data_IF_230907696911
#
_entry.id   IF_230907696911
#
_cell.length_a   1.000
_cell.length_b   1.000
_cell.length_c   1.000
_cell.angle_alpha   90.00
_cell.angle_beta   90.00
_cell.angle_gamma   90.00
#
_symmetry.space_group_name_H-M   'P 1'
#
loop_
_entity.id
_entity.type
_entity.pdbx_description
1 polymer ?
#
# COMPACT_ATOMS: atom_id res chain seq x y z
N UNK A 1 34.61 5.78 -13.11
CA UNK A 1 34.73 5.10 -11.56
C UNK A 1 33.96 6.63 -10.85
N UNK A 2 32.78 6.84 -10.44
CA UNK A 2 32.22 8.42 -10.53
C UNK A 2 31.76 8.45 -8.81
N UNK A 3 32.27 8.93 -7.95
CA UNK A 3 32.44 9.31 -6.97
C UNK A 3 30.45 9.09 -6.24
N UNK A 4 30.04 8.25 -5.56
CA UNK A 4 28.73 8.37 -5.57
C UNK A 4 28.35 9.59 -3.73
N UNK A 5 27.71 10.65 -4.54
CA UNK A 5 27.50 12.18 -3.75
C UNK A 5 27.22 11.86 -2.31
N UNK A 6 27.70 12.14 -1.31
CA UNK A 6 27.25 11.93 -0.29
C UNK A 6 26.74 12.81 1.26
N UNK A 7 25.59 13.05 1.32
CA UNK A 7 24.84 14.16 2.16
C UNK A 7 25.19 13.56 3.70
N UNK A 8 25.47 14.50 4.70
CA UNK A 8 25.47 13.67 6.06
C UNK A 8 24.58 14.47 7.16
N UNK A 9 24.37 15.93 6.72
CA UNK A 9 23.09 16.50 7.73
C UNK A 9 23.26 17.96 6.45
N UNK A 10 21.62 18.13 6.23
CA UNK A 10 21.19 18.58 5.09
C UNK A 10 19.91 19.59 5.39
N UNK A 11 19.56 20.82 5.46
CA UNK A 11 18.38 21.18 5.26
C UNK A 11 18.61 22.62 3.98
N UNK A 12 17.66 21.68 3.08
CA UNK A 12 17.51 22.97 1.84
C UNK A 12 15.87 22.96 1.32
N UNK A 13 15.58 24.26 0.81
CA UNK A 13 14.37 24.42 0.89
C UNK A 13 14.11 23.78 -0.57
N UNK A 14 14.89 23.83 -1.57
CA UNK A 14 14.57 23.21 -2.79
C UNK A 14 15.83 22.85 -3.05
N UNK A 15 15.36 21.24 -3.34
CA UNK A 15 16.97 21.06 -4.52
C UNK A 15 16.05 19.80 -5.94
N UNK A 16 17.31 19.81 -6.91
CA UNK A 16 17.44 19.11 -8.04
C UNK A 16 18.59 17.90 -7.95
N UNK A 17 18.47 17.31 -7.69
CA UNK A 17 19.64 16.35 -8.09
C UNK A 17 19.66 15.42 -8.63
N UNK A 18 21.02 14.90 -9.37
CA UNK A 18 21.25 13.93 -10.60
C UNK A 18 21.15 12.36 -9.97
N UNK A 19 22.00 11.60 -10.34
CA UNK A 19 22.00 9.98 -9.93
C UNK A 19 22.54 9.59 -8.74
N UNK A 20 22.35 8.18 -8.43
CA UNK A 20 22.59 7.90 -7.25
C UNK A 20 23.58 8.70 -6.31
N UNK A 21 22.86 9.41 -5.31
CA UNK A 21 22.66 9.99 -3.94
C UNK A 21 22.71 9.53 -2.95
N UNK A 22 23.40 9.57 -2.19
CA UNK A 22 22.90 8.79 -0.47
C UNK A 22 23.03 10.23 0.98
N UNK A 23 22.11 10.33 1.28
CA UNK A 23 21.56 10.90 2.32
C UNK A 23 21.22 10.41 3.81
N UNK A 24 21.98 10.96 4.52
CA UNK A 24 22.27 10.54 6.31
C UNK A 24 20.78 11.03 6.70
N UNK A 25 21.03 11.81 7.02
CA UNK A 25 20.05 13.02 7.65
C UNK A 25 19.75 14.24 6.87
N UNK A 26 18.58 14.57 6.85
CA UNK A 26 18.19 15.56 5.76
C UNK A 26 16.36 16.01 6.36
N UNK A 27 16.49 17.47 5.69
CA UNK A 27 14.70 18.06 6.39
C UNK A 27 14.98 18.87 4.59
N UNK A 28 13.87 18.59 3.73
CA UNK A 28 14.08 19.19 2.57
C UNK A 28 12.57 19.39 2.17
N UNK A 29 12.11 20.39 1.84
CA UNK A 29 10.89 21.04 1.38
C UNK A 29 10.54 20.32 0.09
N UNK A 30 11.24 21.05 -1.18
CA UNK A 30 10.77 20.04 -2.08
C UNK A 30 12.13 19.46 -3.25
N UNK A 31 12.30 18.38 -3.15
CA UNK A 31 13.53 17.60 -4.06
C UNK A 31 12.84 16.59 -5.24
N UNK A 32 13.42 17.07 -6.02
CA UNK A 32 13.27 16.25 -7.36
C UNK A 32 14.64 15.45 -7.49
N UNK A 33 14.54 13.95 -7.46
CA UNK A 33 15.89 13.11 -7.44
C UNK A 33 15.34 12.68 -8.97
N UNK A 34 16.48 12.38 -9.54
CA UNK A 34 16.84 10.98 -10.09
C UNK A 34 17.09 9.97 -9.67
N UNK A 35 18.42 8.81 -10.71
CA UNK A 35 18.45 8.36 -10.35
C UNK A 35 18.56 7.81 -8.72
N UNK A 36 18.05 6.48 -7.97
CA UNK A 36 18.81 5.23 -7.04
C UNK A 36 19.05 5.73 -5.75
N UNK A 37 17.94 6.69 -5.26
CA UNK A 37 18.85 7.60 -3.51
C UNK A 37 19.05 6.44 -2.81
N UNK A 38 19.26 6.71 -1.84
CA UNK A 38 19.43 6.19 -0.80
C UNK A 38 19.53 6.81 0.38
N UNK A 39 18.70 7.18 1.16
CA UNK A 39 18.20 7.99 2.71
C UNK A 39 17.90 6.77 3.68
N UNK A 40 18.60 7.80 4.72
CA UNK A 40 18.82 7.04 6.13
C UNK A 40 18.11 7.03 7.27
N UNK A 41 17.87 8.66 7.34
CA UNK A 41 17.24 9.58 7.75
C UNK A 41 16.38 10.87 7.11
N UNK A 42 14.84 10.90 6.94
CA UNK A 42 14.58 12.05 6.42
C UNK A 42 13.35 12.58 6.31
N UNK A 43 12.96 14.26 6.52
CA UNK A 43 11.61 14.70 7.01
C UNK A 43 11.36 15.41 5.31
N UNK A 44 10.78 15.09 4.76
CA UNK A 44 10.19 15.71 3.14
C UNK A 44 9.03 16.26 3.04
N UNK A 45 9.05 17.68 2.79
CA UNK A 45 7.61 17.22 2.40
C UNK A 45 7.17 17.12 1.30
N UNK A 46 7.76 17.53 -0.04
CA UNK A 46 7.44 16.93 -1.43
C UNK A 46 8.52 16.39 -1.98
N UNK A 47 8.50 15.22 -2.52
CA UNK A 47 9.44 14.47 -3.28
C UNK A 47 8.61 13.58 -4.47
N UNK A 48 9.61 14.34 -5.68
CA UNK A 48 9.29 13.45 -6.83
C UNK A 48 10.35 12.76 -7.22
N UNK A 49 10.32 11.53 -7.22
CA UNK A 49 11.63 10.64 -7.77
C UNK A 49 11.27 10.18 -9.16
N UNK A 50 12.01 10.27 -10.43
CA UNK A 50 11.60 10.22 -11.83
C UNK A 50 11.98 8.75 -11.99
N UNK A 51 11.74 7.78 -13.41
CA UNK A 51 12.34 7.21 -13.99
C UNK A 51 13.40 6.02 -13.15
N UNK A 52 13.46 5.20 -13.53
CA UNK A 52 14.99 4.40 -13.17
C UNK A 52 15.67 3.95 -14.52
N UNK A 53 16.55 3.48 -14.51
CA UNK A 53 17.35 2.08 -15.68
C UNK A 53 17.73 1.12 -14.37
N UNK A 54 17.60 0.09 -15.20
CA UNK A 54 17.33 -1.61 -15.26
C UNK A 54 18.69 -1.65 -13.53
N UNK A 55 18.99 -0.70 -12.79
CA UNK A 55 20.09 -0.96 -12.10
C UNK A 55 20.24 -0.13 -10.89
N UNK A 56 19.66 -0.88 -9.75
CA UNK A 56 19.25 -0.14 -8.35
C UNK A 56 17.86 0.22 -7.86
N UNK A 57 17.41 -0.40 -6.73
CA UNK A 57 16.52 -0.06 -6.08
C UNK A 57 16.24 1.42 -4.93
N UNK A 58 15.50 2.21 -5.62
CA UNK A 58 15.67 3.36 -4.24
C UNK A 58 15.18 2.96 -2.71
N UNK A 59 16.00 3.64 -1.83
CA UNK A 59 15.91 2.80 -0.72
C UNK A 59 16.07 4.32 0.80
N UNK A 60 14.40 3.76 1.31
CA UNK A 60 14.44 4.56 2.75
C UNK A 60 14.64 3.89 3.47
N UNK A 61 15.53 4.25 4.78
CA UNK A 61 14.69 4.09 6.20
C UNK A 61 14.99 5.48 6.92
N UNK A 62 14.02 4.94 8.05
CA UNK A 62 13.25 6.48 9.08
C UNK A 62 12.81 7.44 8.65
N UNK A 63 11.91 7.58 7.44
CA UNK A 63 11.17 8.54 6.63
C UNK A 63 9.89 9.05 7.17
N UNK A 64 9.96 10.42 7.05
CA UNK A 64 8.93 11.11 7.15
C UNK A 64 8.69 11.99 6.17
N UNK A 65 7.48 11.82 5.18
CA UNK A 65 7.36 11.96 3.87
C UNK A 65 5.57 12.79 3.84
N UNK A 66 5.68 13.98 3.76
CA UNK A 66 4.04 14.85 3.00
C UNK A 66 3.72 14.15 1.48
N UNK A 67 4.26 14.89 0.86
CA UNK A 67 3.56 14.18 -0.72
C UNK A 67 4.85 13.49 -0.98
N UNK A 68 4.38 12.05 -2.14
CA UNK A 68 5.48 11.78 -2.59
C UNK A 68 4.71 10.60 -4.22
N UNK A 69 5.70 11.20 -5.08
CA UNK A 69 5.60 10.21 -6.46
C UNK A 69 6.70 9.36 -6.61
N UNK A 70 6.44 8.58 -6.77
CA UNK A 70 7.48 7.42 -7.23
C UNK A 70 7.22 6.84 -8.36
N UNK A 71 7.56 6.31 -9.60
CA UNK A 71 7.35 5.78 -11.31
C UNK A 71 7.62 4.65 -10.38
N UNK A 72 8.92 4.11 -10.36
CA UNK A 72 9.18 2.71 -10.01
C UNK A 72 9.53 2.20 -8.35
N UNK A 73 10.35 0.89 -8.54
CA UNK A 73 10.03 0.45 -7.52
C UNK A 73 10.97 0.25 -6.00
N UNK A 74 10.48 0.96 -5.19
CA UNK A 74 10.89 1.72 -3.90
C UNK A 74 11.12 0.30 -2.73
N UNK A 75 12.34 0.63 -2.07
CA UNK A 75 12.08 -0.01 -0.61
C UNK A 75 12.04 0.84 0.67
N UNK A 76 10.84 0.47 1.58
CA UNK A 76 10.59 1.34 2.33
C UNK A 76 11.19 0.13 4.04
N UNK A 77 11.58 0.93 4.77
CA UNK A 77 11.62 0.41 6.60
C UNK A 77 11.68 1.18 7.44
N UNK A 78 11.01 1.57 8.21
CA UNK A 78 10.08 2.26 9.10
C UNK A 78 9.89 3.57 8.62
N UNK A 79 9.18 3.24 8.11
CA UNK A 79 8.54 4.67 7.20
C UNK A 79 6.98 5.41 8.21
N UNK A 80 6.82 6.83 8.71
CA UNK A 80 5.90 7.08 9.19
C UNK A 80 5.47 8.48 9.05
N UNK A 81 4.39 8.07 7.64
CA UNK A 81 3.62 9.05 7.09
C UNK A 81 2.30 9.55 8.08
N UNK A 82 2.38 10.44 8.68
CA UNK A 82 2.04 10.51 10.40
C UNK A 82 0.47 11.55 10.13
N UNK A 83 1.16 12.50 9.20
CA UNK A 83 -0.46 13.30 8.75
C UNK A 83 -0.06 14.05 7.33
N UNK A 84 -1.29 14.72 7.39
CA UNK A 84 -1.42 15.16 6.10
C UNK A 84 -2.04 14.75 4.81
N UNK A 85 -2.82 15.21 4.44
CA UNK A 85 -4.28 14.25 3.57
C UNK A 85 -3.26 14.53 2.46
N UNK A 86 -3.03 13.36 1.89
CA UNK A 86 -2.33 12.71 0.48
C UNK A 86 -3.25 12.78 -0.58
N UNK A 87 -3.93 13.74 -1.25
CA UNK A 87 -4.75 13.57 -2.67
C UNK A 87 -4.30 12.11 -3.03
N UNK A 88 -3.29 11.86 -3.48
CA UNK A 88 -2.60 11.15 -4.59
C UNK A 88 -1.12 10.59 -4.09
N UNK A 89 -0.67 9.78 -3.37
CA UNK A 89 0.79 8.63 -3.23
C UNK A 89 0.27 8.05 -4.34
N UNK A 90 0.97 7.95 -5.73
CA UNK A 90 0.62 6.77 -6.61
C UNK A 90 2.34 6.64 -6.83
N UNK A 91 2.54 5.30 -7.07
CA UNK A 91 3.67 4.07 -6.89
C UNK A 91 3.09 3.06 -7.37
N UNK A 92 4.04 2.93 -8.94
CA UNK A 92 4.19 2.11 -9.60
C UNK A 92 4.59 0.40 -9.21
N UNK A 93 4.89 -0.54 -10.50
CA UNK A 93 4.60 -1.89 -10.21
C UNK A 93 4.94 -2.53 -8.80
N UNK A 94 5.92 -2.71 -8.36
CA UNK A 94 6.58 -3.32 -7.40
C UNK A 94 7.04 -2.87 -5.64
N UNK A 95 6.28 -3.15 -4.47
CA UNK A 95 6.69 -2.41 -3.56
C UNK A 95 6.97 -2.78 -2.33
N UNK A 96 8.03 -3.02 -1.54
CA UNK A 96 8.08 -3.17 -0.16
C UNK A 96 8.57 -2.85 0.79
N UNK A 97 7.23 -2.41 1.93
CA UNK A 97 7.26 -1.90 3.13
C UNK A 97 7.42 -2.66 4.58
N UNK A 98 8.71 -2.38 5.06
CA UNK A 98 8.37 -3.17 6.63
C UNK A 98 7.54 -3.01 7.90
N UNK A 99 7.74 -1.66 7.76
CA UNK A 99 6.83 -0.97 8.85
C UNK A 99 6.64 0.50 8.87
N UNK A 100 5.14 0.98 8.59
CA UNK A 100 4.60 1.80 7.45
C UNK A 100 3.12 2.14 8.07
N UNK A 101 3.34 3.47 8.71
CA UNK A 101 2.16 4.13 9.41
C UNK A 101 1.37 5.15 7.82
N UNK A 102 0.59 5.30 7.52
CA UNK A 102 -0.19 6.27 6.19
C UNK A 102 -1.77 6.44 6.33
N UNK A 103 -2.05 7.65 6.47
CA UNK A 103 -3.35 7.49 6.25
C UNK A 103 -4.00 7.53 5.12
N UNK A 104 -3.24 7.90 3.53
CA UNK A 104 -3.88 7.96 2.31
C UNK A 104 -3.18 7.36 1.39
N UNK A 105 -3.27 5.96 0.91
CA UNK A 105 -2.30 5.43 -0.24
C UNK A 105 -3.03 5.18 -1.76
N UNK A 106 -2.30 5.36 -2.91
CA UNK A 106 -3.05 4.26 -3.94
C UNK A 106 -1.70 4.24 -4.42
N UNK A 107 -1.49 2.73 -4.54
CA UNK A 107 -0.47 1.27 -5.27
C UNK A 107 -0.91 0.90 -6.26
N UNK A 108 -0.05 0.84 -6.93
CA UNK A 108 -0.30 -0.32 -8.53
C UNK A 108 -0.04 -1.35 -8.42
N UNK A 109 0.33 -2.23 -8.90
CA UNK A 109 0.00 -3.24 -9.26
C UNK A 109 1.31 -4.84 -8.10
N UNK A 110 1.80 -4.61 -7.60
CA UNK A 110 2.28 -5.77 -6.51
C UNK A 110 2.67 -4.94 -5.71
N UNK A 111 2.11 -4.47 -4.20
CA UNK A 111 2.87 -4.33 -3.03
C UNK A 111 2.91 -5.13 -2.20
N UNK A 112 4.31 -5.41 -1.23
CA UNK A 112 4.02 -6.00 -0.24
C UNK A 112 4.53 -5.38 0.90
N UNK A 113 3.77 -5.35 2.32
CA UNK A 113 3.60 -5.02 3.50
C UNK A 113 4.16 -5.95 4.78
N UNK A 114 5.15 -5.78 5.69
CA UNK A 114 5.09 -6.36 7.01
C UNK A 114 3.99 -6.09 7.58
N UNK A 115 4.23 -5.32 8.76
CA UNK A 115 3.50 -4.21 9.82
C UNK A 115 2.88 -2.92 8.97
N UNK A 116 1.66 -2.54 8.85
CA UNK A 116 0.99 -1.71 8.43
C UNK A 116 -0.01 -1.04 9.24
N UNK A 117 -0.39 0.09 9.55
CA UNK A 117 -1.43 0.84 9.57
C UNK A 117 -1.51 1.87 8.94
N UNK A 118 -3.20 1.70 7.89
CA UNK A 118 -3.27 2.27 7.20
C UNK A 118 -5.23 2.78 7.27
N UNK A 119 -5.48 4.59 7.40
CA UNK A 119 -6.79 4.31 7.08
C UNK A 119 -7.34 4.06 5.93
N UNK A 120 -7.05 4.86 4.97
CA UNK A 120 -7.28 4.57 3.37
C UNK A 120 -6.78 4.36 2.31
N UNK A 121 -7.10 2.96 1.67
CA UNK A 121 -5.93 2.47 0.82
C UNK A 121 -6.70 2.36 -0.43
N UNK A 122 -6.43 2.26 -1.28
CA UNK A 122 -6.34 1.87 -3.22
C UNK A 122 -5.26 1.57 -3.72
N UNK A 123 -5.35 -0.10 -4.02
CA UNK A 123 -4.57 -0.75 -4.53
C UNK A 123 -4.83 -1.47 -5.97
N UNK A 124 -3.87 -1.41 -7.02
CA UNK A 124 -4.43 -2.33 -7.96
C UNK A 124 -4.21 -4.04 -7.59
N UNK A 125 -3.49 -4.48 -7.93
CA UNK A 125 -3.49 -6.24 -8.26
C UNK A 125 -2.53 -6.79 -7.64
N UNK A 126 -2.77 -7.81 -6.55
CA UNK A 126 -1.67 -8.50 -5.99
C UNK A 126 -1.48 -8.03 -5.04
N UNK A 127 -2.05 -7.44 -4.12
CA UNK A 127 -0.91 -7.08 -2.69
C UNK A 127 -1.16 -7.95 -1.77
N UNK A 128 0.09 -8.31 -1.02
CA UNK A 128 0.53 -8.88 0.19
C UNK A 128 0.91 -8.38 1.55
N UNK A 129 0.23 -8.77 2.26
CA UNK A 129 -0.10 -7.96 3.94
C UNK A 129 0.58 -9.05 4.90
N UNK A 130 1.48 -9.00 5.82
CA UNK A 130 1.75 -9.95 6.56
C UNK A 130 1.16 -9.38 8.41
N UNK A 131 0.69 -8.39 8.95
CA UNK A 131 0.21 -8.10 9.59
C UNK A 131 -0.06 -6.62 9.58
N UNK A 132 -1.53 -6.54 9.52
CA UNK A 132 -2.01 -4.81 9.04
C UNK A 132 -3.55 -4.69 10.15
N UNK A 133 -3.76 -3.31 9.89
CA UNK A 133 -4.76 -2.49 10.63
C UNK A 133 -5.18 -1.89 9.78
N UNK A 134 -6.60 -2.00 8.96
CA UNK A 134 -6.97 -1.20 7.85
C UNK A 134 -8.46 -0.12 8.30
N UNK A 135 -8.70 0.74 8.25
CA UNK A 135 -10.11 1.46 8.10
C UNK A 135 -11.21 0.99 7.49
N UNK A 136 -10.26 1.49 5.90
CA UNK A 136 -11.01 1.66 4.39
C UNK A 136 -10.12 1.00 3.47
N UNK A 137 -10.88 -0.17 2.98
CA UNK A 137 -9.80 -0.31 1.68
C UNK A 137 -10.67 -0.53 0.31
N UNK A 138 -10.08 -0.62 -0.48
CA UNK A 138 -10.34 -0.73 -1.85
C UNK A 138 -9.55 -1.30 -2.36
N UNK A 139 -9.79 -2.57 -2.73
CA UNK A 139 -8.29 -3.19 -3.24
C UNK A 139 -8.98 -3.98 -4.82
N UNK A 140 -7.89 -4.18 -5.53
CA UNK A 140 -8.56 -4.95 -7.04
C UNK A 140 -8.14 -6.30 -6.63
N UNK A 141 -7.52 -7.39 -7.70
CA UNK A 141 -7.36 -8.53 -7.89
C UNK A 141 -6.50 -9.34 -7.07
N UNK A 142 -7.43 -10.23 -6.69
CA UNK A 142 -6.52 -11.46 -5.25
C UNK A 142 -5.80 -10.73 -4.64
N UNK A 143 -5.81 -10.09 -3.65
CA UNK A 143 -5.37 -9.65 -2.04
C UNK A 143 -5.46 -10.40 -1.42
N UNK A 144 -4.07 -10.66 -0.50
CA UNK A 144 -3.84 -11.48 0.35
C UNK A 144 -3.09 -11.32 1.70
N UNK A 145 -3.61 -11.62 2.75
CA UNK A 145 -3.77 -10.84 4.09
C UNK A 145 -3.35 -12.29 5.04
N UNK A 146 -2.42 -11.93 5.69
CA UNK A 146 -2.13 -12.65 6.82
C UNK A 146 -1.82 -11.74 8.39
N UNK A 147 -2.88 -12.38 9.35
CA UNK A 147 -2.89 -11.47 10.16
C UNK A 147 -3.69 -9.68 10.01
N UNK A 148 -4.89 -9.77 9.63
CA UNK A 148 -5.10 -8.38 9.77
C UNK A 148 -6.68 -7.98 10.39
N UNK A 149 -7.32 -6.69 10.30
CA UNK A 149 -8.45 -6.27 11.34
C UNK A 149 -8.35 -5.39 10.24
N UNK A 150 -9.63 -5.64 10.07
CA UNK A 150 -10.40 -4.77 8.53
C UNK A 150 -11.63 -4.11 9.18
N UNK A 151 -11.85 -2.99 8.77
CA UNK A 151 -13.61 -2.53 8.47
C UNK A 151 -14.31 -2.50 7.73
N UNK A 152 -13.90 -1.64 6.64
CA UNK A 152 -14.30 -1.49 5.58
C UNK A 152 -13.64 -1.81 4.16
N UNK A 153 -13.71 -2.96 3.46
CA UNK A 153 -13.24 -3.45 2.43
C UNK A 153 -14.00 -3.81 1.61
N UNK A 154 -13.63 -3.29 -0.07
CA UNK A 154 -14.05 -3.61 -0.93
C UNK A 154 -12.93 -4.23 -2.08
N UNK A 155 -13.45 -5.22 -2.57
CA UNK A 155 -11.92 -6.09 -3.13
C UNK A 155 -12.51 -6.71 -4.14
N UNK A 156 -11.52 -7.02 -4.98
CA UNK A 156 -11.68 -7.69 -6.42
C UNK A 156 -11.92 -9.49 -6.11
N UNK A 157 -12.07 -9.85 -7.58
CA UNK A 157 -12.19 -11.40 -7.62
C UNK A 157 -11.95 -12.34 -6.70
N UNK A 158 -10.50 -12.62 -6.35
CA UNK A 158 -10.09 -13.84 -5.18
C UNK A 158 -9.23 -13.37 -4.29
N UNK A 159 -10.01 -12.48 -3.06
CA UNK A 159 -9.20 -12.09 -1.81
C UNK A 159 -9.46 -13.17 -1.25
N UNK A 160 -7.75 -13.43 0.04
CA UNK A 160 -7.33 -14.25 0.74
C UNK A 160 -7.35 -13.74 2.13
N UNK A 161 -7.72 -14.27 2.94
CA UNK A 161 -7.93 -13.50 4.44
C UNK A 161 -7.23 -15.30 5.38
N UNK A 162 -6.53 -15.25 6.32
CA UNK A 162 -6.33 -15.70 7.27
C UNK A 162 -5.82 -15.11 8.38
N UNK A 163 -6.47 -15.67 9.70
CA UNK A 163 -6.17 -15.07 10.74
C UNK A 163 -6.63 -13.81 10.98
N UNK A 164 -8.10 -13.12 10.49
CA UNK A 164 -8.28 -11.94 10.25
C UNK A 164 -10.00 -11.57 10.98
N UNK A 165 -9.99 -10.37 11.22
CA UNK A 165 -10.90 -10.25 12.58
C UNK A 165 -11.76 -8.68 11.62
N UNK A 166 -12.90 -8.82 11.14
CA UNK A 166 -13.78 -8.18 9.30
C UNK A 166 -15.08 -7.62 9.86
N UNK A 167 -15.23 -6.37 9.32
CA UNK A 167 -16.83 -5.82 9.57
C UNK A 167 -17.30 -6.10 8.98
N UNK A 168 -17.07 -5.32 7.92
CA UNK A 168 -18.32 -4.83 6.35
C UNK A 168 -17.02 -5.39 5.11
N UNK A 169 -17.52 -6.45 4.69
CA UNK A 169 -16.96 -6.72 3.42
C UNK A 169 -17.88 -6.54 2.05
N UNK A 170 -17.44 -5.91 1.05
CA UNK A 170 -17.88 -6.43 -0.55
C UNK A 170 -17.02 -7.01 -1.29
N UNK A 171 -17.12 -7.90 -2.13
CA UNK A 171 -16.09 -9.06 -2.89
C UNK A 171 -16.86 -9.18 -4.10
N UNK A 172 -16.25 -9.23 -5.16
CA UNK A 172 -16.44 -9.70 -6.56
C UNK A 172 -17.17 -11.10 -6.68
N UNK A 173 -15.63 -12.07 -6.18
CA UNK A 173 -15.96 -13.52 -6.84
C UNK A 173 -15.96 -14.22 -5.00
N UNK A 174 -14.82 -15.10 -5.27
CA UNK A 174 -14.68 -15.91 -4.69
C UNK A 174 -13.84 -16.01 -3.38
N UNK A 175 -13.83 -15.28 -2.59
CA UNK A 175 -13.03 -14.54 -1.00
C UNK A 175 -12.78 -16.07 -0.33
N UNK A 176 -11.72 -16.45 0.14
CA UNK A 176 -11.12 -17.37 0.72
C UNK A 176 -10.56 -16.83 2.28
N UNK A 177 -11.29 -17.86 3.00
CA UNK A 177 -11.29 -17.57 4.49
C UNK A 177 -10.72 -18.58 5.38
N UNK A 178 -9.55 -18.53 6.24
CA UNK A 178 -9.05 -19.10 7.29
C UNK A 178 -9.17 -18.33 8.42
N UNK A 179 -9.44 -19.14 9.90
CA UNK A 179 -9.45 -18.81 11.01
C UNK A 179 -9.45 -17.20 11.15
N UNK A 180 -11.12 -16.47 10.31
CA UNK A 180 -11.48 -15.66 10.21
C UNK A 180 -12.94 -15.43 11.41
N UNK A 181 -13.20 -14.24 11.86
CA UNK A 181 -14.28 -13.48 11.97
C UNK A 181 -14.89 -12.64 11.41
N UNK A 182 -16.13 -12.47 10.86
CA UNK A 182 -16.88 -11.25 9.89
C UNK A 182 -18.46 -11.55 10.39
N UNK A 183 -18.18 -9.93 10.75
CA UNK A 183 -19.87 -9.15 11.03
C UNK A 183 -20.50 -9.21 9.54
N UNK A 184 -20.02 -8.83 8.50
CA UNK A 184 -21.41 -8.75 7.37
C UNK A 184 -20.75 -9.11 6.06
N UNK A 185 -20.77 -9.81 5.68
CA UNK A 185 -20.16 -9.96 4.07
C UNK A 185 -21.30 -9.94 2.98
N UNK A 186 -20.53 -9.03 1.62
CA UNK A 186 -21.86 -9.45 0.64
C UNK A 186 -20.46 -9.79 -0.20
N UNK A 187 -20.76 -11.09 -0.79
CA UNK A 187 -20.38 -11.57 -1.87
C UNK A 187 -20.99 -11.84 -3.24
N UNK A 188 -20.37 -11.51 -4.50
CA UNK A 188 -21.05 -11.99 -5.71
C UNK A 188 -20.81 -13.43 -5.95
N UNK A 189 -19.89 -14.20 -5.60
CA UNK A 189 -19.73 -15.42 -5.45
C UNK A 189 -19.62 -16.60 -3.86
N UNK A 190 -19.98 -17.60 -4.50
CA UNK A 190 -20.00 -18.60 -3.02
C UNK A 190 -18.64 -18.05 -1.83
N UNK A 191 -17.95 -18.16 -0.93
CA UNK A 191 -17.48 -17.95 -0.50
C UNK A 191 -16.86 -19.21 0.27
N UNK A 192 -15.24 -19.64 0.20
CA UNK A 192 -14.67 -20.89 0.95
C UNK A 192 -14.23 -20.52 2.35
N UNK A 193 -15.07 -21.19 3.33
CA UNK A 193 -14.35 -21.02 4.54
C UNK A 193 -13.88 -21.92 5.43
N UNK A 194 -12.81 -21.86 6.32
CA UNK A 194 -12.34 -23.10 7.17
C UNK A 194 -12.20 -22.59 8.16
N UNK A 195 -12.94 -22.99 9.47
CA UNK A 195 -12.83 -22.30 10.93
C UNK A 195 -13.36 -20.92 10.73
N UNK A 196 -13.96 -20.59 10.33
CA UNK A 196 -14.41 -18.78 10.39
C UNK A 196 -15.72 -18.74 10.69
N UNK A 197 -16.06 -17.45 11.49
CA UNK A 197 -17.46 -17.13 12.09
C UNK A 197 -18.21 -16.27 11.02
N UNK A 198 -19.13 -16.28 10.76
CA UNK A 198 -19.74 -14.91 10.12
C UNK A 198 -21.39 -14.78 10.60
N UNK A 199 -21.43 -13.72 11.58
CA UNK A 199 -22.77 -13.01 11.86
C UNK A 199 -23.52 -12.58 10.82
N UNK A 200 -23.33 -11.95 9.59
CA UNK A 200 -24.31 -11.89 8.84
C UNK A 200 -23.90 -12.14 7.27
N UNK A 201 -24.90 -12.70 6.11
CA UNK A 201 -24.50 -12.45 5.12
C UNK A 201 -25.57 -12.15 3.81
N UNK A 202 -24.79 -11.11 3.04
CA UNK A 202 -26.43 -10.48 2.37
C UNK A 202 -25.99 -10.91 0.80
N UNK A 203 -26.53 -12.18 0.00
CA UNK A 203 -26.29 -12.31 -1.05
C UNK A 203 -27.15 -11.01 -2.29
N UNK A 204 -26.49 -10.93 -3.18
CA UNK A 204 -27.27 -9.96 -4.64
C UNK A 204 -28.11 -10.63 -4.81
N UNK A 205 -29.31 -10.46 -5.30
CA UNK A 205 -30.33 -11.40 -5.65
C UNK A 205 -30.29 -11.28 -7.38
N UNK A 206 -29.49 -12.16 -7.60
CA UNK A 206 -29.59 -12.30 -9.23
C UNK A 206 -30.93 -11.92 -9.98
N UNK A 207 -31.28 -10.81 -10.52
CA UNK A 207 -32.52 -10.88 -11.24
C UNK A 207 -32.15 -11.59 -12.76
N UNK A 208 -32.59 -12.73 -12.83
CA UNK A 208 -32.59 -13.46 -13.98
C UNK A 208 -33.58 -12.80 -14.72
N UNK A 209 -33.35 -12.58 -16.48
CA UNK A 209 -33.90 -11.59 -17.11
C UNK A 209 -35.31 -12.37 -17.37
N UNK A 210 -36.54 -11.61 -17.09
CA UNK A 210 -37.56 -12.16 -17.49
C UNK A 210 -37.29 -12.32 -19.46
N UNK A 211 -37.32 -12.89 -19.78
CA UNK A 211 -37.16 -13.22 -21.52
C UNK A 211 -38.87 -12.58 -21.57
N UNK A 212 -38.87 -10.97 -22.82
CA UNK A 212 -40.46 -10.86 -22.78
C UNK A 212 -40.29 -12.18 -24.50
N UNK A 213 -41.88 -12.39 -24.23
CA UNK A 213 -42.07 -13.41 -25.59
C UNK A 213 -42.29 -13.08 -26.47
#
# INVERSE_FOLDING_TARGET
MGETPHWRNTVLEKLRVGENQRWRNSALEKLRVGETPRWRNSVLEKLRVGETPRWGTPRWRNSALEKLRVVETPRWRNSMLEKIGLEKLRVGETQRWRTSALEKLRAGEIPRWGNSALEKLRVGESPRWRNSALEKLRAGETPRWRNSGLEKVRGGEIPCWRNSALEKIRVGETPRWRNSMLEKLRPGETPRRRKSVLEKLVREKVRVGETPR
#
